data_IF_749252741406
#
_entry.id   IF_749252741406
#
_cell.length_a   1.000
_cell.length_b   1.000
_cell.length_c   1.000
_cell.angle_alpha   90.00
_cell.angle_beta   90.00
_cell.angle_gamma   90.00
#
_symmetry.space_group_name_H-M   'P 1'
#
loop_
_entity.id
_entity.type
_entity.pdbx_description
1 polymer ?
#
# COMPACT_ATOMS: atom_id res chain seq x y z
N UNK A 1 -6.39 18.00 3.87
CA UNK A 1 -6.19 16.97 2.67
C UNK A 1 -5.93 15.83 3.62
N UNK A 2 -6.52 14.64 3.10
CA UNK A 2 -6.37 13.23 3.75
C UNK A 2 -4.85 13.06 2.78
N UNK A 3 -3.51 12.32 2.98
CA UNK A 3 -2.43 11.52 2.05
C UNK A 3 -2.60 9.96 2.72
N UNK A 4 -2.67 9.33 1.65
CA UNK A 4 -2.10 7.86 1.88
C UNK A 4 -0.48 7.89 1.97
N UNK A 5 0.03 6.99 3.03
CA UNK A 5 1.48 6.58 3.20
C UNK A 5 1.83 5.68 2.40
N UNK A 6 0.78 5.09 1.55
CA UNK A 6 1.49 4.30 0.22
C UNK A 6 1.59 5.09 -0.67
N UNK A 7 1.14 6.22 -1.26
CA UNK A 7 0.51 7.34 -2.04
C UNK A 7 2.10 7.97 -1.67
N UNK A 8 2.67 8.18 -0.45
CA UNK A 8 4.00 9.04 -0.18
C UNK A 8 5.09 8.12 -0.73
N UNK A 9 5.18 6.96 -0.23
CA UNK A 9 6.04 6.09 -0.57
C UNK A 9 6.19 5.94 -1.73
N UNK A 10 5.47 5.97 -2.93
CA UNK A 10 5.30 5.85 -4.46
C UNK A 10 5.74 7.23 -5.14
N UNK A 11 5.59 8.61 -4.42
CA UNK A 11 5.93 9.73 -5.11
C UNK A 11 7.43 10.27 -4.72
N UNK A 12 7.91 9.64 -3.44
CA UNK A 12 9.29 9.84 -2.82
C UNK A 12 10.10 9.08 -3.99
N UNK A 13 9.54 7.40 -4.38
CA UNK A 13 10.50 6.99 -5.73
C UNK A 13 10.16 7.49 -6.90
N UNK A 14 9.26 7.82 -6.92
CA UNK A 14 8.62 8.80 -8.89
C UNK A 14 9.56 9.94 -8.65
N UNK A 15 9.94 10.53 -7.11
CA UNK A 15 10.76 11.81 -7.47
C UNK A 15 12.53 11.92 -7.52
N UNK A 16 12.52 10.38 -7.79
CA UNK A 16 14.31 10.47 -7.90
C UNK A 16 14.53 9.34 -8.72
N UNK A 17 13.49 8.13 -9.40
CA UNK A 17 13.59 7.71 -10.19
C UNK A 17 12.28 7.96 -11.60
N UNK A 18 12.78 7.32 -13.15
CA UNK A 18 12.31 7.79 -13.67
C UNK A 18 10.68 6.68 -14.47
N UNK A 19 11.10 5.47 -13.41
CA UNK A 19 9.57 4.45 -13.48
C UNK A 19 8.08 5.35 -13.47
N UNK A 20 7.36 4.58 -14.28
CA UNK A 20 6.10 5.00 -14.04
C UNK A 20 5.12 4.13 -13.46
N UNK A 21 5.48 3.20 -12.86
CA UNK A 21 4.17 2.08 -11.97
C UNK A 21 5.15 2.09 -11.13
N UNK A 22 4.53 1.71 -9.51
CA UNK A 22 5.19 1.37 -8.33
C UNK A 22 4.11 0.40 -7.73
N UNK A 23 4.60 -0.77 -7.21
CA UNK A 23 4.06 -1.96 -6.55
C UNK A 23 4.26 -1.75 -5.29
N UNK A 24 3.56 -1.18 -4.82
CA UNK A 24 4.05 -0.59 -3.18
C UNK A 24 3.22 -1.51 -1.86
N UNK A 25 4.77 -1.82 -1.47
CA UNK A 25 3.90 -2.97 -0.56
C UNK A 25 4.98 -2.14 1.34
N UNK A 26 4.15 -2.37 2.47
CA UNK A 26 4.53 -2.40 3.61
C UNK A 26 4.14 -3.73 4.50
N UNK A 27 4.93 -3.58 5.43
CA UNK A 27 5.07 -4.85 6.11
C UNK A 27 3.52 -4.02 7.33
N UNK A 28 2.65 -5.13 7.01
CA UNK A 28 1.21 -4.90 8.58
C UNK A 28 1.40 -5.68 9.62
N UNK A 29 2.31 -7.00 9.70
CA UNK A 29 2.52 -7.88 10.49
C UNK A 29 1.76 -9.25 10.33
N UNK A 30 1.71 -10.02 10.97
CA UNK A 30 0.94 -11.34 10.81
C UNK A 30 0.64 -11.87 9.47
N UNK A 31 1.47 -11.84 8.46
CA UNK A 31 1.94 -12.06 7.16
C UNK A 31 0.83 -11.14 5.87
N UNK A 32 0.64 -10.01 6.55
CA UNK A 32 -0.33 -9.46 6.04
C UNK A 32 0.90 -8.05 5.15
N UNK A 33 0.43 -7.45 3.92
CA UNK A 33 0.72 -6.06 3.66
C UNK A 33 -0.18 -4.64 3.28
N UNK A 34 0.21 -3.43 3.82
CA UNK A 34 -0.50 -2.87 3.28
C UNK A 34 0.16 -2.76 1.94
N UNK A 35 -1.11 -2.98 0.93
CA UNK A 35 -0.52 -3.03 -0.63
C UNK A 35 -1.56 -1.72 -1.38
N UNK A 36 -0.57 -1.06 -2.82
CA UNK A 36 -1.27 -0.15 -3.52
C UNK A 36 -0.98 0.07 -4.76
N UNK A 37 -1.21 0.00 -5.80
CA UNK A 37 -0.44 0.15 -7.25
C UNK A 37 -0.76 1.42 -7.67
N UNK A 38 0.80 2.40 -7.85
CA UNK A 38 0.17 3.96 -8.19
C UNK A 38 1.07 4.06 -9.74
N UNK A 39 0.50 4.70 -10.31
CA UNK A 39 1.20 5.25 -11.76
C UNK A 39 1.43 6.66 -11.79
N UNK A 40 2.29 7.19 -12.14
CA UNK A 40 2.69 8.59 -12.22
C UNK A 40 1.60 9.37 -12.83
N UNK A 41 0.97 10.47 -12.93
CA UNK A 41 0.31 11.18 -13.81
C UNK A 41 1.26 12.01 -14.56
N UNK A 42 0.43 13.03 -15.50
CA UNK A 42 1.13 13.75 -16.39
C UNK A 42 1.66 14.64 -15.89
N UNK A 43 1.26 15.15 -14.18
CA UNK A 43 1.91 16.26 -13.42
C UNK A 43 3.03 15.74 -12.45
N UNK A 44 2.98 14.30 -12.82
CA UNK A 44 4.39 13.99 -11.82
C UNK A 44 3.48 13.61 -10.43
N UNK A 45 2.84 13.51 -10.47
CA UNK A 45 1.72 13.15 -8.85
C UNK A 45 1.78 11.32 -8.86
N UNK A 46 1.80 10.49 -8.08
CA UNK A 46 1.08 9.19 -7.20
C UNK A 46 -0.28 9.33 -7.49
N UNK A 47 -0.53 8.82 -8.93
CA UNK A 47 -2.16 8.44 -8.72
C UNK A 47 -2.34 7.12 -8.28
N UNK A 48 -3.40 6.63 -7.64
CA UNK A 48 -3.64 5.14 -7.32
C UNK A 48 -4.45 4.75 -8.49
N UNK A 49 -4.42 3.71 -9.00
CA UNK A 49 -4.90 2.38 -9.77
C UNK A 49 -5.20 1.40 -8.72
N UNK A 50 -6.71 1.73 -8.63
CA UNK A 50 -7.92 0.20 -8.10
C UNK A 50 -7.88 0.94 -6.60
N UNK A 51 -7.73 0.20 -5.67
CA UNK A 51 -7.60 0.72 -4.30
C UNK A 51 -6.94 -0.10 -3.47
N UNK A 52 -6.37 0.34 -2.52
CA UNK A 52 -5.33 0.16 -1.42
C UNK A 52 -6.14 -1.37 -0.43
N UNK A 53 -5.33 -2.12 0.05
CA UNK A 53 -5.39 -3.00 0.78
C UNK A 53 -4.22 -3.50 1.71
N UNK A 54 -5.25 -3.95 2.95
CA UNK A 54 -4.58 -4.69 3.69
C UNK A 54 -5.06 -6.05 3.26
N UNK A 55 -3.96 -7.34 2.75
CA UNK A 55 -3.95 -8.08 2.30
C UNK A 55 -2.98 -9.38 2.84
N UNK A 56 -2.83 -11.23 2.86
CA UNK A 56 -1.82 -11.81 2.39
C UNK A 56 -0.95 -11.34 1.30
N UNK A 57 0.49 -10.79 1.40
CA UNK A 57 1.26 -10.98 0.34
C UNK A 57 1.14 -11.87 -1.24
N UNK A 58 0.41 -13.12 -0.82
CA UNK A 58 0.06 -14.14 -2.23
C UNK A 58 -1.49 -13.22 -2.86
N UNK A 59 -2.38 -13.13 -2.03
CA UNK A 59 -3.48 -12.39 -2.34
C UNK A 59 -3.47 -10.73 -3.05
N UNK A 60 -2.58 -10.34 -3.95
CA UNK A 60 -2.68 -9.13 -4.19
C UNK A 60 -3.60 -8.96 -5.33
N UNK A 61 -4.22 -7.72 -6.02
CA UNK A 61 -4.87 -7.39 -6.56
C UNK A 61 -3.88 -6.05 -7.05
N UNK A 62 -3.61 -6.23 -8.73
CA UNK A 62 -2.92 -5.59 -9.56
C UNK A 62 -3.58 -5.37 -11.11
N UNK A 63 -3.04 -3.92 -11.29
CA UNK A 63 -3.24 -4.31 -13.03
C UNK A 63 -2.14 -4.82 -14.11
N UNK A 64 -2.18 -5.28 -14.97
CA UNK A 64 -1.16 -6.27 -16.10
C UNK A 64 -0.15 -5.18 -16.53
N UNK A 65 0.60 -4.14 -15.58
CA UNK A 65 1.29 -3.46 -16.03
C UNK A 65 2.74 -3.41 -15.21
N UNK A 66 3.97 -3.41 -16.21
CA UNK A 66 5.53 -3.40 -16.18
C UNK A 66 5.88 -2.56 -14.71
N UNK A 67 6.47 -2.55 -13.92
CA UNK A 67 6.48 -1.28 -12.85
C UNK A 67 7.81 -1.79 -11.83
N UNK A 68 7.89 -1.07 -11.00
CA UNK A 68 8.81 -1.46 -9.65
C UNK A 68 8.60 -2.11 -8.41
N UNK A 69 8.96 -2.75 -7.50
CA UNK A 69 8.39 -3.31 -6.28
C UNK A 69 8.92 -1.68 -5.42
N UNK A 70 8.10 -1.17 -4.27
CA UNK A 70 8.63 -0.30 -3.65
C UNK A 70 7.97 -0.51 -2.38
N UNK A 71 8.77 -0.13 -1.05
CA UNK A 71 8.44 -0.21 0.15
C UNK A 71 8.91 -1.75 0.99
N UNK A 72 8.94 -1.82 2.85
CA UNK A 72 9.15 -2.30 3.46
C UNK A 72 8.49 -3.70 3.35
N UNK A 73 7.69 -4.07 2.77
CA UNK A 73 6.58 -4.90 2.29
C UNK A 73 7.57 -6.26 1.41
N UNK A 74 8.01 -5.50 0.31
CA UNK A 74 8.94 -5.92 -0.74
C UNK A 74 10.21 -7.04 -0.09
N UNK A 75 10.83 -5.72 1.09
CA UNK A 75 12.35 -6.57 1.76
C UNK A 75 11.57 -7.88 2.64
N UNK A 76 10.19 -8.09 3.03
CA UNK A 76 10.27 -9.34 3.92
C UNK A 76 9.52 -10.13 3.08
N UNK A 77 8.67 -9.74 1.72
CA UNK A 77 7.87 -10.30 0.95
C UNK A 77 7.84 -10.82 -0.44
N UNK A 78 8.99 -10.68 -0.52
CA UNK A 78 9.58 -10.69 -2.01
C UNK A 78 9.21 -11.96 -2.71
N UNK A 79 9.27 -13.05 -2.22
CA UNK A 79 9.43 -14.13 -3.02
C UNK A 79 7.96 -14.66 -3.65
N UNK A 80 6.86 -14.06 -2.46
CA UNK A 80 5.50 -14.29 -2.78
C UNK A 80 4.54 -13.30 -3.57
N UNK A 81 5.47 -11.97 -3.71
CA UNK A 81 4.71 -10.88 -4.51
C UNK A 81 5.57 -11.02 -5.97
N UNK A 82 6.74 -11.04 -6.50
CA UNK A 82 7.71 -11.87 -7.28
C UNK A 82 6.93 -12.53 -8.12
N UNK A 83 6.35 -14.02 -7.59
CA UNK A 83 5.32 -15.08 -7.73
C UNK A 83 4.05 -14.76 -8.43
N UNK A 84 3.29 -13.83 -7.77
CA UNK A 84 2.16 -13.02 -7.99
C UNK A 84 2.15 -12.43 -9.47
N UNK A 85 3.39 -11.44 -9.26
CA UNK A 85 3.37 -10.27 -10.36
C UNK A 85 3.97 -11.37 -11.77
N UNK A 86 4.84 -12.58 -12.16
CA UNK A 86 4.73 -13.03 -13.13
C UNK A 86 5.48 -12.47 -13.74
N UNK A 87 6.48 -11.92 -13.42
CA UNK A 87 7.34 -10.72 -14.39
C UNK A 87 7.24 -9.37 -14.72
N UNK A 88 5.64 -8.75 -14.46
CA UNK A 88 5.91 -7.28 -14.34
C UNK A 88 6.48 -6.48 -13.50
N UNK A 89 6.91 -7.35 -12.81
CA UNK A 89 8.28 -6.46 -11.73
C UNK A 89 9.37 -7.40 -11.41
N UNK A 90 10.43 -7.07 -12.06
CA UNK A 90 12.23 -7.02 -11.91
C UNK A 90 12.81 -6.79 -11.22
N UNK A 91 12.41 -5.53 -10.48
CA UNK A 91 13.26 -5.04 -9.59
C UNK A 91 12.54 -4.65 -8.29
N UNK A 92 13.17 -4.09 -7.15
CA UNK A 92 12.41 -3.84 -6.20
C UNK A 92 13.32 -2.84 -5.24
N UNK A 93 12.59 -1.60 -4.55
CA UNK A 93 13.13 -0.80 -3.51
C UNK A 93 13.02 -1.19 -1.96
N UNK A 94 13.52 -1.86 -1.08
CA UNK A 94 12.65 -2.02 0.05
C UNK A 94 13.13 -1.05 0.88
N UNK A 95 13.53 0.18 0.95
CA UNK A 95 14.28 1.47 2.25
C UNK A 95 13.26 2.30 1.62
N UNK A 96 12.42 2.27 0.96
CA UNK A 96 11.46 3.77 0.63
C UNK A 96 10.50 3.38 1.82
N UNK A 97 10.36 4.75 2.30
CA UNK A 97 10.19 5.37 4.07
C UNK A 97 8.77 6.59 3.36
N UNK A 98 7.63 6.58 3.83
CA UNK A 98 6.84 7.70 3.98
C UNK A 98 7.39 8.71 4.28
N UNK A 99 7.54 9.64 3.56
CA UNK A 99 8.25 11.08 3.66
C UNK A 99 7.45 12.39 3.94
N UNK A 100 7.64 13.63 4.87
CA UNK A 100 6.77 14.58 5.19
C UNK A 100 6.75 15.35 3.56
N UNK A 101 8.10 15.19 2.94
CA UNK A 101 8.43 15.88 1.83
C UNK A 101 6.89 15.61 1.20
N UNK A 102 7.09 14.04 0.56
CA UNK A 102 6.14 13.72 -0.02
C UNK A 102 4.34 14.23 0.34
N UNK A 103 4.10 13.60 1.60
CA UNK A 103 3.33 13.88 2.03
C UNK A 103 2.55 15.49 2.31
N UNK A 104 3.70 16.25 2.08
CA UNK A 104 3.32 17.67 1.69
C UNK A 104 3.02 18.18 0.84
N UNK A 105 3.84 18.00 -0.47
CA UNK A 105 3.56 17.90 -1.73
C UNK A 105 2.26 17.12 -1.94
N UNK A 106 2.09 16.05 -2.08
CA UNK A 106 0.38 15.26 -2.06
C UNK A 106 -0.66 16.39 -1.91
N UNK A 107 -0.08 16.59 -0.57
CA UNK A 107 -1.23 17.56 0.29
C UNK A 107 -1.51 18.64 -0.32
N UNK A 108 -0.20 19.20 -1.27
CA UNK A 108 -0.66 20.68 -1.73
C UNK A 108 -1.39 20.44 -2.87
N UNK A 109 -1.04 19.46 -3.67
CA UNK A 109 -1.79 18.84 -4.79
C UNK A 109 -2.71 18.84 -4.86
N UNK A 110 -3.46 18.05 -3.65
CA UNK A 110 -5.24 17.33 -3.69
C UNK A 110 -5.66 18.69 -3.15
N UNK A 111 -4.81 19.68 -1.69
CA UNK A 111 -5.80 21.10 -1.81
C UNK A 111 -6.21 21.39 -3.20
N UNK A 112 -5.10 21.97 -4.02
CA UNK A 112 -5.11 22.86 -5.35
C UNK A 112 -6.75 21.74 -6.00
N UNK A 113 -7.05 20.33 -6.05
CA UNK A 113 -8.22 19.69 -6.63
C UNK A 113 -8.91 19.74 -5.59
N UNK A 114 -9.32 20.82 -4.39
CA UNK A 114 -10.68 20.81 -3.96
C UNK A 114 -10.87 19.18 -3.04
N UNK A 115 -9.70 18.69 -2.68
CA UNK A 115 -9.96 17.50 -1.76
C UNK A 115 -9.39 17.99 -0.39
N UNK A 116 -9.70 18.99 0.10
CA UNK A 116 -9.39 19.09 1.71
C UNK A 116 -11.18 18.82 2.46
N UNK A 117 -10.80 18.39 3.58
CA UNK A 117 -11.84 17.84 4.46
C UNK A 117 -11.92 18.85 5.39
N UNK A 118 -13.26 19.27 6.08
CA UNK A 118 -13.24 19.86 7.50
C UNK A 118 -12.16 18.80 8.36
N UNK A 119 -11.62 19.63 9.36
CA UNK A 119 -11.07 19.38 10.70
C UNK A 119 -11.55 17.92 11.12
N UNK A 120 -12.59 17.68 11.44
CA UNK A 120 -13.26 16.57 12.22
C UNK A 120 -13.52 15.21 11.41
N UNK A 121 -13.45 15.48 10.01
CA UNK A 121 -13.30 14.58 9.02
C UNK A 121 -11.80 14.25 9.06
N UNK A 122 -11.17 14.74 9.10
CA UNK A 122 -9.04 14.42 9.37
C UNK A 122 -9.20 13.21 10.04
N UNK A 123 -9.86 12.01 9.78
CA UNK A 123 -9.42 10.86 10.52
C UNK A 123 -8.34 10.04 9.65
N UNK A 124 -7.75 9.31 10.87
CA UNK A 124 -7.34 7.61 9.99
C UNK A 124 -8.22 6.52 9.44
N UNK A 125 -7.19 6.34 8.31
CA UNK A 125 -7.90 5.39 7.11
C UNK A 125 -7.55 3.97 7.89
N UNK A 126 -9.04 3.13 8.19
CA UNK A 126 -9.10 1.89 8.61
C UNK A 126 -8.91 0.95 7.82
N UNK A 127 -7.89 0.68 7.29
CA UNK A 127 -7.73 -0.76 6.12
C UNK A 127 -8.22 -1.64 6.56
N UNK A 128 -8.32 -2.61 7.64
CA UNK A 128 -8.34 -3.62 8.23
C UNK A 128 -9.70 -3.80 9.13
N UNK A 129 -10.27 -4.84 8.15
CA UNK A 129 -12.07 -5.02 8.64
C UNK A 129 -11.44 -5.96 9.83
N UNK A 130 -12.03 -5.63 10.90
CA UNK A 130 -12.59 -5.90 12.23
C UNK A 130 -10.96 -7.00 12.57
N UNK A 131 -10.35 -6.40 13.38
CA UNK A 131 -9.01 -7.13 13.96
C UNK A 131 -9.83 -7.47 15.44
N UNK A 132 -11.01 -7.13 16.38
CA UNK A 132 -11.47 -7.64 16.95
C UNK A 132 -12.25 -9.24 17.00
N UNK A 133 -11.86 -10.26 16.59
CA UNK A 133 -12.80 -11.53 16.79
C UNK A 133 -12.92 -11.76 18.46
N UNK A 134 -14.07 -11.50 18.89
CA UNK A 134 -14.52 -11.74 19.92
C UNK A 134 -14.21 -13.30 20.81
N UNK A 135 -13.16 -13.15 22.14
CA UNK A 135 -13.05 -14.41 22.61
C UNK A 135 -13.74 -15.63 22.37
N UNK A 136 -15.69 -15.44 22.33
CA UNK A 136 -16.27 -16.46 22.02
C UNK A 136 -15.58 -17.18 21.01
N UNK A 137 -15.25 -16.75 19.73
CA UNK A 137 -14.70 -17.42 18.37
C UNK A 137 -13.08 -17.51 18.34
N UNK A 138 -12.43 -17.99 19.62
CA UNK A 138 -11.37 -18.10 19.73
C UNK A 138 -11.56 -19.73 20.31
N UNK A 139 -12.39 -19.67 21.52
CA UNK A 139 -12.76 -21.09 21.98
C UNK A 139 -13.40 -22.30 20.79
N UNK A 140 -14.01 -22.16 19.74
CA UNK A 140 -14.49 -22.63 18.99
C UNK A 140 -13.54 -23.31 17.95
N UNK A 141 -12.74 -23.04 17.57
CA UNK A 141 -11.18 -23.43 16.91
C UNK A 141 -10.72 -24.69 17.59
N UNK A 142 -10.38 -24.63 19.14
CA UNK A 142 -9.36 -25.36 19.32
C UNK A 142 -10.58 -26.50 19.92
N UNK A 143 -11.69 -26.46 19.98
CA UNK A 143 -12.83 -27.73 20.64
C UNK A 143 -12.75 -28.62 19.11
N UNK A 144 -12.38 -28.39 17.85
CA UNK A 144 -12.52 -29.24 16.83
C UNK A 144 -11.26 -29.79 16.57
N UNK A 145 -9.81 -29.41 17.05
CA UNK A 145 -8.95 -30.06 16.79
C UNK A 145 -8.86 -31.52 17.51
N UNK A 146 -9.96 -32.10 18.31
CA UNK A 146 -9.40 -33.18 19.20
C UNK A 146 -10.82 -33.85 19.09
N UNK A 147 -10.85 -34.43 17.84
CA UNK A 147 -12.19 -35.96 17.81
C UNK A 147 -11.37 -36.50 16.49
#
# INVERSE_FOLDING_TARGET
VPVSTLAAIAQDFFDQHDDNVAYVAMDARMGEIFWGVYQRNAEGYAELLGEEAVTPAENIIFPLLPGVGVGSGWGVYHQQLLTCLEGLVTDYHCDFLPRAASIAKLGSWGFNLGQAVDVDQAMPVYLRDNVAKKESERVYVESKKTV
#
